data_IF_745067427818
#
_entry.id   IF_745067427818
#
_cell.length_a   1.000
_cell.length_b   1.000
_cell.length_c   1.000
_cell.angle_alpha   90.00
_cell.angle_beta   90.00
_cell.angle_gamma   90.00
#
_symmetry.space_group_name_H-M   'P 1'
#
loop_
_entity.id
_entity.type
_entity.pdbx_description
1 polymer ?
#
# COMPACT_ATOMS: atom_id res chain seq x y z
N UNK A 1 -18.52 -8.64 9.62
CA UNK A 1 -17.91 -9.64 9.62
C UNK A 1 -16.46 -8.98 9.45
N UNK A 2 -15.56 -8.79 10.49
CA UNK A 2 -14.26 -8.68 10.50
C UNK A 2 -13.26 -9.48 9.02
N UNK A 3 -12.35 -8.99 8.24
CA UNK A 3 -11.47 -9.59 7.09
C UNK A 3 -10.31 -10.46 8.07
N UNK A 4 -10.56 -10.44 9.22
CA UNK A 4 -9.16 -10.65 10.35
C UNK A 4 -9.09 -12.17 10.37
N UNK A 5 -7.81 -12.86 9.51
CA UNK A 5 -7.61 -14.01 9.32
C UNK A 5 -8.29 -14.75 8.06
N UNK A 6 -8.74 -14.02 7.17
CA UNK A 6 -9.13 -14.15 6.05
C UNK A 6 -7.95 -13.81 4.49
N UNK A 7 -7.99 -14.77 3.62
CA UNK A 7 -7.29 -14.08 2.30
C UNK A 7 -7.45 -13.04 1.53
N UNK A 8 -6.64 -12.08 1.06
CA UNK A 8 -6.91 -11.02 -0.06
C UNK A 8 -7.41 -12.01 -1.42
N UNK A 9 -8.67 -10.82 -1.30
CA UNK A 9 -9.11 -11.36 -2.72
C UNK A 9 -8.28 -10.88 -4.08
N UNK A 10 -8.63 -11.78 -5.47
CA UNK A 10 -7.66 -10.95 -6.18
C UNK A 10 -8.28 -9.90 -6.98
N UNK A 11 -7.07 -9.25 -7.00
CA UNK A 11 -7.19 -7.91 -8.03
C UNK A 11 -6.76 -7.50 -8.71
N UNK A 12 -6.63 -6.54 -9.51
CA UNK A 12 -5.67 -5.93 -10.54
C UNK A 12 -6.30 -4.55 -10.09
N UNK A 13 -5.07 -3.27 -10.46
CA UNK A 13 -4.85 -1.97 -10.51
C UNK A 13 -3.86 -1.53 -11.08
N UNK A 14 -4.07 -0.57 -11.59
CA UNK A 14 -2.60 0.49 -11.63
C UNK A 14 -2.76 1.55 -10.61
N UNK A 15 -0.90 1.53 -10.39
CA UNK A 15 -0.76 2.34 -9.68
C UNK A 15 0.26 3.36 -10.04
N UNK A 16 0.69 4.17 -9.27
CA UNK A 16 1.78 5.33 -9.89
C UNK A 16 3.34 5.22 -8.89
N UNK A 17 4.71 4.47 -9.45
CA UNK A 17 5.36 4.62 -8.50
C UNK A 17 6.78 5.23 -9.35
N UNK A 18 7.30 6.04 -8.43
CA UNK A 18 8.68 6.76 -9.27
C UNK A 18 8.52 6.83 -9.89
N UNK A 19 7.28 8.00 -11.13
CA UNK A 19 7.46 8.03 -12.47
C UNK A 19 6.38 7.45 -13.36
N UNK A 20 6.25 6.49 -13.01
CA UNK A 20 5.69 5.45 -13.48
C UNK A 20 4.95 4.79 -13.29
N UNK A 21 3.19 4.40 -14.53
CA UNK A 21 2.48 3.79 -14.11
C UNK A 21 3.21 2.12 -13.94
N UNK A 22 2.41 1.52 -12.86
CA UNK A 22 2.73 -0.42 -12.88
C UNK A 22 1.33 -1.10 -12.37
N UNK A 23 1.80 -2.05 -12.72
CA UNK A 23 0.20 -2.81 -11.95
C UNK A 23 0.22 -3.70 -11.33
N UNK A 24 -0.56 -3.26 -10.22
CA UNK A 24 -0.58 -4.04 -8.92
C UNK A 24 -1.94 -5.39 -8.68
N UNK A 25 -0.92 -6.62 -8.51
CA UNK A 25 -1.98 -7.56 -7.96
C UNK A 25 -1.77 -8.54 -6.71
N UNK A 26 -2.99 -9.48 -6.54
CA UNK A 26 -2.72 -9.83 -5.42
C UNK A 26 -1.88 -10.41 -5.69
N UNK A 27 -1.02 -11.06 -6.37
CA UNK A 27 0.07 -12.29 -6.75
C UNK A 27 1.31 -10.84 -6.29
N UNK A 28 1.38 -9.55 -6.89
CA UNK A 28 2.38 -8.52 -6.30
C UNK A 28 2.39 -8.86 -4.73
N UNK A 29 1.69 -9.14 -4.17
CA UNK A 29 1.90 -8.92 -2.44
C UNK A 29 2.21 -10.28 -1.76
N UNK A 30 2.03 -11.53 -2.60
CA UNK A 30 2.76 -13.06 -2.62
C UNK A 30 4.03 -12.60 -2.14
N UNK A 31 4.65 -13.53 -1.04
CA UNK A 31 5.94 -14.03 -0.89
C UNK A 31 6.97 -12.57 0.51
N UNK A 32 6.25 -11.27 0.36
CA UNK A 32 6.44 -9.87 1.46
C UNK A 32 5.06 -9.68 2.12
N UNK A 33 5.84 -9.11 3.56
CA UNK A 33 4.49 -8.39 4.28
C UNK A 33 4.30 -7.12 2.92
N UNK A 34 3.01 -6.79 2.98
CA UNK A 34 2.44 -5.86 2.57
C UNK A 34 1.43 -4.90 3.61
N UNK A 35 1.71 -3.70 3.22
CA UNK A 35 0.20 -3.28 4.19
C UNK A 35 0.06 -2.36 2.83
N UNK A 36 -1.83 -2.30 2.72
CA UNK A 36 -2.68 -1.88 1.85
C UNK A 36 -3.10 -0.66 2.47
N UNK A 37 -2.42 0.30 2.16
CA UNK A 37 -3.24 1.77 3.04
C UNK A 37 -4.45 2.10 2.16
N UNK A 38 -5.34 2.54 2.78
CA UNK A 38 -6.75 3.20 2.02
C UNK A 38 -6.95 4.89 3.03
N UNK A 39 -7.02 5.43 1.66
CA UNK A 39 -7.47 6.52 2.00
C UNK A 39 -8.48 7.68 1.38
N UNK A 40 -9.06 8.53 2.02
CA UNK A 40 -11.07 9.14 1.08
C UNK A 40 -10.64 9.36 -0.49
N UNK A 41 -9.80 10.31 -0.63
CA UNK A 41 -9.39 10.80 -1.61
C UNK A 41 -8.06 11.45 -1.51
N UNK A 42 -7.10 11.53 -3.39
CA UNK A 42 -6.52 13.09 -3.49
C UNK A 42 -7.18 14.36 -2.95
N UNK A 43 -5.93 14.92 -2.80
CA UNK A 43 -6.54 16.56 -2.59
C UNK A 43 -7.37 16.72 -1.50
N UNK A 44 -7.79 16.24 -0.47
CA UNK A 44 -8.86 16.46 0.36
C UNK A 44 -7.27 16.99 1.90
N UNK A 45 -7.88 17.51 2.70
CA UNK A 45 -7.23 17.74 3.99
C UNK A 45 -6.59 17.30 5.03
N UNK A 46 -6.99 15.80 5.21
CA UNK A 46 -6.06 15.34 6.40
C UNK A 46 -5.31 14.42 5.62
N UNK A 47 -6.00 13.64 4.37
CA UNK A 47 -4.90 12.43 4.09
C UNK A 47 -3.51 12.62 3.91
N UNK A 48 -2.87 14.38 3.36
CA UNK A 48 -1.30 14.33 3.26
C UNK A 48 -1.05 13.60 4.05
N UNK A 49 -1.00 14.09 5.24
CA UNK A 49 -0.27 13.94 7.16
C UNK A 49 0.26 12.61 6.85
N UNK A 50 -0.72 11.70 6.55
CA UNK A 50 -0.93 10.11 7.21
C UNK A 50 0.28 9.61 5.87
N UNK A 51 -0.47 10.14 5.00
CA UNK A 51 0.98 9.37 3.68
C UNK A 51 2.19 10.15 4.17
N UNK A 52 2.26 11.14 4.23
CA UNK A 52 3.76 12.05 4.95
C UNK A 52 4.44 10.47 5.58
N UNK A 53 3.58 10.30 6.99
CA UNK A 53 4.08 9.55 7.68
C UNK A 53 4.50 8.70 6.85
N UNK A 54 3.78 7.95 6.84
CA UNK A 54 4.14 6.27 5.72
C UNK A 54 5.55 6.57 5.14
N UNK A 55 6.02 7.65 3.86
CA UNK A 55 6.52 8.17 3.61
C UNK A 55 7.91 8.27 4.34
N UNK A 56 7.82 8.88 5.33
CA UNK A 56 9.11 8.88 6.16
C UNK A 56 9.78 8.11 6.76
N UNK A 57 8.57 6.92 7.05
CA UNK A 57 8.89 5.63 7.71
C UNK A 57 9.27 4.71 6.41
N UNK A 58 8.88 4.54 5.34
CA UNK A 58 9.42 4.18 4.11
C UNK A 58 10.69 3.57 4.44
N UNK A 59 11.71 3.72 4.38
CA UNK A 59 12.84 3.29 4.77
C UNK A 59 12.97 2.14 5.95
N UNK A 60 12.01 2.64 7.13
CA UNK A 60 11.94 1.37 7.72
C UNK A 60 11.41 0.23 7.64
N UNK A 61 10.06 0.40 6.96
CA UNK A 61 9.46 -0.74 6.63
C UNK A 61 10.11 -1.71 5.59
N UNK A 62 10.43 -1.18 4.86
CA UNK A 62 12.12 -2.15 3.53
C UNK A 62 12.63 -2.80 4.02
N UNK A 63 13.62 -1.93 5.26
CA UNK A 63 14.41 -2.83 6.12
C UNK A 63 13.48 -4.14 6.72
N UNK A 64 12.24 -4.04 7.27
CA UNK A 64 11.88 -4.87 7.57
C UNK A 64 11.27 -6.40 6.66
N UNK A 65 11.49 -5.99 5.70
CA UNK A 65 10.82 -6.74 4.50
C UNK A 65 8.95 -6.25 4.25
N UNK A 66 8.93 -5.13 4.31
CA UNK A 66 7.25 -4.76 4.39
C UNK A 66 7.35 -4.05 2.95
N UNK A 67 6.83 -4.16 2.28
CA UNK A 67 6.09 -2.99 1.12
C UNK A 67 4.71 -2.32 1.89
N UNK A 68 5.08 -1.28 1.05
CA UNK A 68 3.69 -0.20 0.92
C UNK A 68 3.24 0.18 0.05
#
# INVERSE_FOLDING_TARGET
MSLIGSEVKPFKADAFKAGKFVTVTDDTLKGKWSVVFFYPADFTFVCPTELEDLAENYAEFQRLGVEI
#
